data_IF_784449158253
#
_entry.id   IF_784449158253
#
_cell.length_a   1.000
_cell.length_b   1.000
_cell.length_c   1.000
_cell.angle_alpha   90.00
_cell.angle_beta   90.00
_cell.angle_gamma   90.00
#
_symmetry.space_group_name_H-M   'P 1'
#
loop_
_entity.id
_entity.type
_entity.pdbx_description
1 polymer ?
#
# COMPACT_ATOMS: atom_id res chain seq x y z
N UNK A 1 -18.17 -12.61 -17.98
CA UNK A 1 -16.82 -12.79 -18.59
C UNK A 1 -16.77 -11.23 -19.28
N UNK A 2 -15.47 -10.70 -19.02
CA UNK A 2 -15.80 -8.82 -19.66
C UNK A 2 -14.56 -9.63 -21.21
N UNK A 3 -14.84 -9.15 -22.27
CA UNK A 3 -14.10 -9.19 -23.08
C UNK A 3 -12.35 -8.66 -23.33
N UNK A 4 -12.02 -9.47 -23.64
CA UNK A 4 -10.20 -9.42 -23.67
C UNK A 4 -10.03 -8.06 -25.08
N UNK A 5 -9.52 -6.98 -24.76
CA UNK A 5 -9.68 -5.88 -25.71
C UNK A 5 -11.06 -5.11 -25.69
N UNK A 6 -11.47 -4.49 -24.76
CA UNK A 6 -13.12 -3.51 -24.24
C UNK A 6 -12.48 -2.15 -25.32
N UNK A 7 -13.79 -2.33 -26.42
CA UNK A 7 -13.43 -1.63 -27.14
C UNK A 7 -14.42 -0.05 -26.85
N UNK A 8 -14.65 0.26 -25.54
CA UNK A 8 -15.11 1.51 -24.54
C UNK A 8 -14.40 1.02 -23.08
N UNK A 9 -14.82 2.17 -22.10
CA UNK A 9 -14.75 1.69 -20.56
C UNK A 9 -15.89 0.61 -20.28
N UNK A 10 -15.46 0.04 -19.26
CA UNK A 10 -16.03 -0.91 -18.79
C UNK A 10 -16.60 -0.46 -17.43
N UNK A 11 -18.09 -0.69 -16.84
CA UNK A 11 -18.44 -0.28 -15.25
C UNK A 11 -18.67 -1.70 -14.96
N UNK A 12 -18.45 -2.22 -14.09
CA UNK A 12 -19.01 -3.24 -12.98
C UNK A 12 -19.47 -2.72 -11.63
N UNK A 13 -20.97 -2.83 -11.51
CA UNK A 13 -21.51 -2.60 -10.23
C UNK A 13 -21.62 -3.78 -9.57
N UNK A 14 -20.86 -4.13 -8.36
CA UNK A 14 -20.56 -4.90 -7.19
C UNK A 14 -21.52 -4.78 -6.32
N UNK A 15 -22.61 -5.94 -6.61
CA UNK A 15 -23.54 -5.75 -5.09
C UNK A 15 -22.77 -6.35 -3.62
N UNK A 16 -23.34 -5.99 -2.77
CA UNK A 16 -23.16 -6.44 -1.96
C UNK A 16 -23.10 -8.11 -1.25
N UNK A 17 -21.75 -8.43 -0.69
CA UNK A 17 -21.33 -9.93 -0.95
C UNK A 17 -20.01 -10.36 -0.28
N UNK A 18 -19.90 -11.52 0.09
CA UNK A 18 -18.39 -11.88 -0.12
C UNK A 18 -18.17 -12.83 -0.83
N UNK A 19 -17.25 -12.29 -1.52
CA UNK A 19 -16.65 -12.77 -3.27
C UNK A 19 -15.69 -13.61 -2.38
N UNK A 20 -15.72 -15.30 -2.54
CA UNK A 20 -14.22 -15.77 -1.74
C UNK A 20 -13.59 -16.13 -3.62
N UNK A 21 -13.20 -15.14 -3.79
CA UNK A 21 -12.26 -15.67 -5.11
C UNK A 21 -10.81 -14.67 -5.60
N UNK A 22 -9.98 -15.10 -6.22
CA UNK A 22 -8.91 -14.26 -6.68
C UNK A 22 -9.70 -13.26 -7.95
N UNK A 23 -9.15 -12.08 -8.57
CA UNK A 23 -9.63 -11.45 -9.31
C UNK A 23 -8.13 -11.06 -10.07
N UNK A 24 -8.17 -11.63 -11.83
CA UNK A 24 -7.10 -10.63 -12.07
C UNK A 24 -7.44 -9.85 -13.34
N UNK A 25 -7.60 -8.93 -13.10
CA UNK A 25 -7.92 -7.65 -14.57
C UNK A 25 -6.79 -7.51 -15.33
N UNK A 26 -6.18 -8.26 -16.63
CA UNK A 26 -4.90 -8.40 -17.71
C UNK A 26 -4.96 -7.16 -17.91
N UNK A 27 -3.68 -6.85 -18.38
CA UNK A 27 -2.94 -5.24 -18.96
C UNK A 27 -3.90 -4.95 -20.04
N UNK A 28 -4.57 -5.91 -20.97
CA UNK A 28 -5.34 -5.53 -22.14
C UNK A 28 -6.49 -4.86 -21.76
N UNK A 29 -6.89 -5.16 -20.96
CA UNK A 29 -8.26 -4.39 -20.06
C UNK A 29 -8.34 -3.10 -19.38
N UNK A 30 -7.75 -1.73 -20.19
CA UNK A 30 -8.08 -0.70 -19.57
C UNK A 30 -9.41 -0.30 -19.00
N UNK A 31 -9.08 1.09 -18.83
CA UNK A 31 -10.54 1.75 -18.45
C UNK A 31 -11.76 0.68 -17.83
N UNK A 32 -11.41 -0.03 -16.83
CA UNK A 32 -12.31 -0.46 -16.35
C UNK A 32 -12.16 0.01 -14.95
N UNK A 33 -13.81 0.26 -14.49
CA UNK A 33 -13.91 0.93 -13.49
C UNK A 33 -15.27 -0.40 -12.40
N UNK A 34 -14.65 -0.88 -11.29
CA UNK A 34 -15.15 -1.20 -10.24
C UNK A 34 -15.98 -0.56 -9.20
N UNK A 35 -17.62 -0.62 -9.15
CA UNK A 35 -18.47 0.35 -7.72
C UNK A 35 -19.00 -0.76 -7.34
N UNK A 36 -18.49 -1.13 -5.86
CA UNK A 36 -18.99 -1.78 -4.69
C UNK A 36 -20.37 -0.40 -4.16
N UNK A 37 -21.32 -1.69 -3.50
CA UNK A 37 -22.64 -1.08 -3.35
C UNK A 37 -22.16 -0.35 -2.11
N UNK A 38 -21.45 -1.24 -1.24
CA UNK A 38 -21.11 -0.41 0.12
C UNK A 38 -19.70 -1.19 0.74
N UNK A 39 -18.58 -0.44 1.30
CA UNK A 39 -17.63 -0.82 1.14
C UNK A 39 -17.17 -2.01 2.33
N UNK A 40 -18.04 -1.71 3.05
CA UNK A 40 -18.29 -2.97 4.53
C UNK A 40 -18.74 -4.17 4.49
N UNK A 41 -19.89 -4.30 3.02
CA UNK A 41 -20.34 -5.50 2.66
C UNK A 41 -20.28 -5.54 1.17
N UNK A 42 -19.53 -4.95 0.15
CA UNK A 42 -18.94 -6.00 -0.81
C UNK A 42 -17.27 -6.33 -0.77
N UNK A 43 -16.98 -7.34 -0.55
CA UNK A 43 -15.97 -8.00 -0.15
C UNK A 43 -15.47 -9.20 -1.04
N UNK A 44 -14.22 -9.37 -1.81
CA UNK A 44 -13.64 -9.65 -2.20
C UNK A 44 -12.32 -10.06 -1.09
N UNK A 45 -12.02 -11.44 -1.47
CA UNK A 45 -11.37 -12.21 -0.37
C UNK A 45 -11.16 -13.78 -0.59
N UNK A 46 -9.78 -13.73 -0.18
CA UNK A 46 -8.83 -15.17 -0.93
C UNK A 46 -8.32 -15.24 0.23
N UNK A 47 -7.00 -16.61 0.33
CA UNK A 47 -6.48 -16.43 1.52
C UNK A 47 -5.32 -17.62 1.45
N UNK A 48 -4.37 -17.42 -0.21
CA UNK A 48 -3.55 -17.65 -0.44
C UNK A 48 -2.40 -16.69 -0.04
N UNK A 49 -1.21 -17.19 0.42
CA UNK A 49 0.03 -17.12 0.88
C UNK A 49 1.50 -17.56 0.07
N UNK A 50 2.03 -16.91 0.40
CA UNK A 50 3.92 -17.57 -0.36
C UNK A 50 4.36 -18.54 0.67
N UNK A 51 4.58 -19.48 -0.02
CA UNK A 51 4.79 -21.01 0.71
C UNK A 51 3.61 -21.94 0.64
N UNK A 52 2.10 -21.19 0.40
CA UNK A 52 1.33 -22.29 0.09
C UNK A 52 1.46 -22.65 -1.18
N UNK A 53 1.53 -23.93 -0.99
CA UNK A 53 1.63 -24.79 -2.63
C UNK A 53 3.00 -24.21 -3.54
N UNK A 54 2.47 -23.62 -4.86
CA UNK A 54 3.54 -23.46 -5.52
C UNK A 54 3.45 -21.49 -5.69
N UNK A 55 2.75 -20.87 -4.88
CA UNK A 55 2.38 -19.82 -4.68
C UNK A 55 3.70 -18.68 -3.82
N UNK A 56 3.81 -18.21 -4.62
CA UNK A 56 4.90 -16.53 -4.32
C UNK A 56 4.53 -15.67 -3.52
N UNK A 57 4.93 -14.39 -3.15
CA UNK A 57 4.86 -13.61 -2.84
C UNK A 57 3.84 -12.90 -3.79
N UNK A 58 4.23 -12.93 -5.31
CA UNK A 58 3.51 -12.24 -6.03
C UNK A 58 2.23 -12.95 -6.76
N UNK A 59 2.29 -13.90 -6.62
CA UNK A 59 1.28 -14.74 -6.75
C UNK A 59 0.19 -15.42 -5.56
N UNK A 60 0.47 -14.76 -4.29
CA UNK A 60 -0.68 -14.73 -3.27
C UNK A 60 -1.86 -13.63 -3.23
N UNK A 61 -1.96 -13.14 -4.57
CA UNK A 61 -2.81 -11.86 -4.25
C UNK A 61 -4.21 -12.41 -3.72
N UNK A 62 -4.56 -11.38 -3.85
CA UNK A 62 -6.45 -11.88 -3.70
C UNK A 62 -7.30 -10.96 -5.02
N UNK A 63 -6.84 -9.45 -5.02
CA UNK A 63 -6.92 -9.15 -6.23
C UNK A 63 -5.30 -8.74 -7.24
N UNK A 64 -5.65 -8.63 -8.26
CA UNK A 64 -4.36 -8.44 -9.49
C UNK A 64 -4.56 -7.45 -10.63
N UNK A 65 -4.61 -6.37 -10.37
CA UNK A 65 -4.75 -5.13 -11.39
C UNK A 65 -3.48 -4.49 -12.16
N UNK A 66 -3.58 -5.12 -13.21
CA UNK A 66 -2.32 -5.10 -14.65
C UNK A 66 -3.29 -3.69 -15.93
N UNK A 67 -4.52 -3.75 -15.57
CA UNK A 67 -5.57 -2.90 -16.99
C UNK A 67 -4.72 -1.18 -16.37
N UNK A 68 -4.59 -0.36 -17.18
CA UNK A 68 -4.29 1.02 -17.20
C UNK A 68 -5.60 1.35 -16.71
N UNK A 69 -5.60 2.89 -15.93
CA UNK A 69 -6.69 3.83 -15.78
C UNK A 69 -7.80 2.52 -14.99
N UNK A 70 -7.53 1.93 -14.36
CA UNK A 70 -8.18 1.35 -13.30
C UNK A 70 -8.76 2.19 -12.43
N UNK A 71 -9.77 2.02 -11.95
CA UNK A 71 -10.57 2.59 -10.85
C UNK A 71 -11.68 1.61 -10.17
N UNK A 72 -11.32 1.54 -9.18
CA UNK A 72 -12.28 0.82 -7.96
C UNK A 72 -12.90 2.06 -6.89
N UNK A 73 -13.97 1.59 -6.63
CA UNK A 73 -14.95 2.37 -5.39
C UNK A 73 -15.72 1.71 -4.41
N UNK A 74 -15.59 2.17 -3.58
CA UNK A 74 -16.62 1.22 -2.35
C UNK A 74 -16.15 0.01 -2.34
N UNK A 75 -14.85 -0.95 -2.17
CA UNK A 75 -14.80 -2.05 -2.03
C UNK A 75 -13.71 -2.36 -1.13
N UNK A 76 -13.73 -3.35 -0.23
CA UNK A 76 -13.08 -4.31 0.54
C UNK A 76 -12.10 -5.15 -0.36
N UNK A 77 -10.87 -4.87 -0.55
CA UNK A 77 -9.90 -6.09 -0.66
C UNK A 77 -9.27 -6.99 0.71
N UNK A 78 -9.64 -8.01 0.68
CA UNK A 78 -9.14 -8.68 1.73
C UNK A 78 -8.21 -10.14 1.66
N UNK A 79 -7.44 -10.22 2.00
CA UNK A 79 -6.47 -11.27 2.49
C UNK A 79 -6.93 -12.21 3.88
N UNK A 80 -7.28 -13.07 3.72
CA UNK A 80 -7.27 -13.64 5.02
C UNK A 80 -6.32 -15.09 5.28
N UNK A 81 -5.06 -15.04 5.01
CA UNK A 81 -4.05 -16.28 4.87
C UNK A 81 -3.83 -16.28 6.98
N UNK A 82 -3.98 -14.80 7.07
CA UNK A 82 -3.43 -14.62 8.74
C UNK A 82 -1.93 -14.21 9.05
N UNK A 83 -1.19 -14.19 9.87
CA UNK A 83 0.21 -14.11 9.98
C UNK A 83 1.19 -15.26 9.65
N UNK A 84 1.13 -15.27 8.35
CA UNK A 84 1.88 -17.02 7.68
C UNK A 84 3.09 -16.35 7.06
N UNK A 85 3.29 -15.22 6.83
CA UNK A 85 3.85 -14.27 5.79
C UNK A 85 3.37 -14.05 4.93
N UNK A 86 4.06 -13.25 3.69
CA UNK A 86 3.58 -12.78 2.85
C UNK A 86 2.31 -12.97 2.01
N UNK A 87 0.95 -12.51 1.75
CA UNK A 87 -0.16 -12.37 1.69
C UNK A 87 -0.48 -11.14 1.05
N UNK A 88 -0.93 -11.08 -0.08
CA UNK A 88 -1.27 -9.61 -0.80
C UNK A 88 -2.61 -9.83 -1.16
N UNK A 89 -3.01 -8.44 -0.32
CA UNK A 89 -4.74 -8.45 -0.97
C UNK A 89 -4.46 -7.59 -1.96
N UNK A 90 -3.91 -6.86 -2.71
CA UNK A 90 -4.10 -6.37 -3.71
C UNK A 90 -2.50 -6.54 -4.43
N UNK A 91 -2.51 -6.20 -5.57
CA UNK A 91 -0.90 -6.50 -6.65
C UNK A 91 -1.87 -5.38 -7.48
N UNK A 92 -0.83 -4.46 -7.72
CA UNK A 92 -1.38 -3.30 -8.67
C UNK A 92 0.01 -2.68 -9.22
N UNK A 93 -0.06 -3.02 -10.99
CA UNK A 93 0.77 -2.75 -11.54
C UNK A 93 0.27 -1.88 -13.09
N UNK A 94 -0.78 -1.61 -12.43
CA UNK A 94 -1.55 -0.34 -13.85
C UNK A 94 -1.24 0.97 -13.57
N UNK A 95 -0.55 1.67 -14.27
CA UNK A 95 -0.74 2.83 -14.63
C UNK A 95 -1.54 3.73 -14.48
N UNK A 96 -2.16 4.80 -13.62
CA UNK A 96 -2.75 5.70 -13.53
C UNK A 96 -4.15 5.08 -12.80
N UNK A 97 -4.23 4.06 -11.75
CA UNK A 97 -5.13 2.99 -11.33
C UNK A 97 -5.44 4.36 -10.00
N UNK A 98 -6.58 4.07 -9.79
CA UNK A 98 -6.97 5.08 -8.77
C UNK A 98 -8.41 4.06 -8.08
N UNK A 99 -7.98 4.15 -5.73
CA UNK A 99 -8.94 2.90 -5.32
C UNK A 99 -9.45 4.46 -4.30
N UNK A 100 -10.58 4.63 -4.57
CA UNK A 100 -11.37 5.39 -3.84
C UNK A 100 -12.06 4.99 -2.80
N UNK A 101 -12.18 5.63 -1.35
CA UNK A 101 -13.40 4.87 -0.75
C UNK A 101 -13.26 3.22 -0.35
N UNK A 102 -11.92 3.04 -0.37
CA UNK A 102 -11.25 0.73 -0.63
C UNK A 102 -10.74 0.99 0.78
N UNK A 103 -11.03 -0.46 1.20
CA UNK A 103 -10.62 -1.39 2.49
C UNK A 103 -9.00 -2.47 1.96
N UNK A 104 -8.32 -2.30 2.30
CA UNK A 104 -7.28 -3.59 2.03
C UNK A 104 -6.71 -3.79 3.60
N UNK A 105 -7.35 -5.52 3.72
CA UNK A 105 -7.14 -6.14 4.69
C UNK A 105 -6.28 -7.31 4.56
N UNK A 106 -5.46 -6.97 5.64
CA UNK A 106 -3.99 -7.79 5.22
C UNK A 106 -3.04 -7.93 6.43
N UNK A 107 -1.91 -8.78 6.18
CA UNK A 107 -0.93 -9.03 7.62
C UNK A 107 0.30 -8.51 6.91
N UNK A 108 1.38 -9.43 7.15
CA UNK A 108 2.82 -9.22 5.66
C UNK A 108 2.31 -8.58 4.27
N UNK A 109 2.54 -7.73 3.84
CA UNK A 109 2.96 -7.25 2.72
C UNK A 109 1.45 -7.01 2.16
N UNK A 110 0.77 -6.42 2.63
CA UNK A 110 -0.95 -6.16 2.05
C UNK A 110 -1.54 -5.70 0.57
N UNK A 111 -0.36 -4.49 0.35
CA UNK A 111 -0.47 -3.84 -0.86
C UNK A 111 0.99 -4.09 -1.77
N UNK A 112 0.72 -4.64 -2.93
CA UNK A 112 2.40 -4.18 -3.37
C UNK A 112 1.74 -3.41 -5.12
N UNK A 113 2.60 -2.08 -4.55
CA UNK A 113 2.68 -0.92 -5.51
C UNK A 113 3.65 -1.59 -6.80
N UNK A 114 3.46 -2.53 -7.54
CA UNK A 114 4.27 -3.04 -8.59
C UNK A 114 4.10 -2.02 -9.99
N UNK A 115 4.92 -2.14 -10.76
CA UNK A 115 5.48 -1.10 -11.79
C UNK A 115 6.02 0.59 -12.08
N UNK A 116 7.45 0.14 -12.25
CA UNK A 116 8.58 1.20 -11.74
C UNK A 116 7.90 2.33 -12.74
N UNK A 117 7.20 2.20 -13.66
CA UNK A 117 6.84 3.46 -14.49
C UNK A 117 5.20 3.65 -14.01
N UNK A 118 4.55 2.75 -13.16
CA UNK A 118 3.01 3.34 -12.88
C UNK A 118 2.73 4.18 -11.92
N UNK A 119 1.84 4.91 -11.89
CA UNK A 119 1.13 6.20 -11.36
C UNK A 119 -0.09 5.57 -10.50
N UNK A 120 -0.57 5.39 -8.88
CA UNK A 120 -1.22 5.04 -8.45
C UNK A 120 -2.00 6.38 -7.45
N UNK A 121 -3.15 6.36 -7.01
CA UNK A 121 -4.00 7.24 -6.50
C UNK A 121 -4.64 6.19 -5.35
N UNK A 122 -4.61 6.10 -3.77
CA UNK A 122 -5.19 5.48 -3.39
C UNK A 122 -5.68 7.10 -2.40
N UNK A 123 -7.42 6.53 -2.10
CA UNK A 123 -8.23 8.46 -1.81
C UNK A 123 -9.01 7.55 -0.50
N UNK A 124 -8.97 8.42 0.39
CA UNK A 124 -9.73 8.12 1.35
C UNK A 124 -10.03 6.34 1.73
N UNK A 125 -8.82 5.83 1.46
CA UNK A 125 -8.40 4.82 1.59
C UNK A 125 -8.70 3.95 3.49
N UNK A 126 -8.47 2.71 3.63
CA UNK A 126 -8.81 2.20 5.00
C UNK A 126 -7.10 1.01 4.31
N UNK A 127 -6.38 0.94 5.15
CA UNK A 127 -5.30 0.33 5.19
C UNK A 127 -4.82 -0.45 6.54
N UNK A 128 -4.74 -1.86 6.23
CA UNK A 128 -4.11 -2.51 7.57
C UNK A 128 -2.79 -3.48 7.63
N UNK A 129 -2.37 -3.60 7.90
CA UNK A 129 -1.03 -4.75 8.00
C UNK A 129 -0.14 -5.16 9.43
N UNK A 130 0.80 -5.53 8.80
CA UNK A 130 2.10 -5.92 9.79
C UNK A 130 3.50 -5.47 9.31
N UNK A 131 3.83 -6.20 8.77
CA UNK A 131 4.75 -5.70 8.42
C UNK A 131 5.06 -5.61 6.64
N UNK A 132 5.72 -4.41 6.21
CA UNK A 132 5.90 -3.77 4.76
C UNK A 132 4.33 -3.45 4.38
N UNK A 133 3.80 -3.50 5.13
CA UNK A 133 2.22 -3.62 4.54
C UNK A 133 1.77 -2.94 2.87
N UNK A 134 3.19 -1.91 3.06
CA UNK A 134 2.35 -0.92 1.60
C UNK A 134 4.03 -1.32 1.02
N UNK A 135 4.42 -2.11 -0.06
CA UNK A 135 5.51 -2.21 -0.55
C UNK A 135 5.09 -1.94 -2.44
N UNK A 136 6.75 -1.79 -2.90
CA UNK A 136 6.97 -1.83 -4.30
C UNK A 136 7.61 -0.50 -4.90
N UNK A 137 7.55 -0.91 -5.96
CA UNK A 137 9.08 0.65 -6.87
C UNK A 137 8.02 1.76 -7.30
N UNK A 138 6.84 1.54 -7.63
CA UNK A 138 5.65 2.61 -8.04
C UNK A 138 6.11 3.81 -7.40
N UNK A 139 5.19 5.11 -8.29
CA UNK A 139 4.76 6.15 -7.63
C UNK A 139 3.22 5.96 -6.86
N UNK A 140 3.29 5.97 -6.08
CA UNK A 140 2.03 5.95 -5.25
C UNK A 140 1.52 7.35 -4.15
N UNK A 141 0.60 7.75 -4.75
CA UNK A 141 0.30 8.45 -3.67
C UNK A 141 -0.88 8.31 -2.77
N UNK A 142 -0.46 8.47 -1.37
CA UNK A 142 -2.04 7.72 -0.52
C UNK A 142 -2.49 9.06 0.20
N UNK A 143 -3.74 9.55 0.08
CA UNK A 143 -4.63 11.26 0.19
C UNK A 143 -5.73 10.44 1.37
N UNK A 144 -5.25 11.26 2.69
CA UNK A 144 -6.79 11.10 3.52
C UNK A 144 -6.79 9.78 3.57
N UNK A 145 -5.70 8.49 3.95
CA UNK A 145 -5.96 7.52 4.37
C UNK A 145 -6.12 7.19 5.80
N UNK A 146 -6.65 6.11 5.83
CA UNK A 146 -6.69 5.67 7.53
C UNK A 146 -5.34 4.46 7.66
N UNK A 147 -4.34 4.41 8.15
CA UNK A 147 -3.47 3.05 7.66
C UNK A 147 -2.78 2.43 9.39
N UNK A 148 -3.53 1.61 9.62
CA UNK A 148 -3.52 0.63 10.41
C UNK A 148 -2.63 -0.52 11.01
N UNK A 149 -1.30 -0.34 11.74
CA UNK A 149 -0.43 -1.13 12.28
C UNK A 149 -0.96 -2.09 13.17
N UNK A 150 -0.67 -3.28 13.01
CA UNK A 150 -1.37 -4.38 13.37
C UNK A 150 -0.21 -4.89 14.52
N UNK A 151 0.71 -4.65 14.87
CA UNK A 151 2.46 -5.15 15.01
C UNK A 151 3.16 -4.10 15.14
N UNK A 152 4.73 -4.66 15.65
CA UNK A 152 5.54 -3.95 15.73
C UNK A 152 6.17 -4.16 14.88
N UNK A 153 6.70 -3.15 13.81
CA UNK A 153 7.09 -3.50 12.46
C UNK A 153 6.97 -2.10 11.80
N UNK A 154 6.70 -1.96 10.42
CA UNK A 154 7.26 -1.13 9.14
C UNK A 154 5.59 -1.12 8.34
N UNK A 155 5.45 0.23 8.56
CA UNK A 155 4.32 0.36 7.51
C UNK A 155 4.74 0.47 6.04
N UNK A 156 6.22 0.75 5.10
CA UNK A 156 6.16 0.93 3.94
C UNK A 156 7.79 0.19 3.53
N UNK A 157 7.82 -0.59 2.62
CA UNK A 157 8.91 -1.15 2.02
C UNK A 157 8.93 -0.71 0.69
N UNK A 158 9.40 0.63 0.55
CA UNK A 158 9.57 1.20 -1.07
C UNK A 158 10.69 0.61 -1.59
N UNK A 159 10.59 0.43 -2.74
CA UNK A 159 11.86 0.02 -3.77
C UNK A 159 11.83 0.88 -5.33
N UNK A 160 11.66 2.33 -4.83
CA UNK A 160 11.98 3.25 -5.67
C UNK A 160 12.94 2.95 -6.84
N UNK A 161 12.76 2.86 -8.47
CA UNK A 161 13.92 2.70 -9.54
C UNK A 161 14.94 3.88 -9.35
N UNK A 162 15.91 3.54 -9.51
CA UNK A 162 16.90 4.78 -9.58
C UNK A 162 16.38 5.82 -10.73
N UNK A 163 16.90 6.66 -10.82
CA UNK A 163 16.59 7.59 -11.60
C UNK A 163 14.67 8.33 -11.50
N UNK A 164 14.16 7.77 -11.04
CA UNK A 164 12.68 8.04 -11.15
C UNK A 164 12.69 9.55 -9.92
N UNK A 165 11.83 10.49 -10.41
CA UNK A 165 11.63 11.55 -9.76
C UNK A 165 10.72 11.45 -8.14
N UNK A 166 9.86 10.28 -8.13
CA UNK A 166 8.75 10.20 -6.80
C UNK A 166 8.99 8.74 -7.14
N UNK A 167 8.31 8.30 -5.37
CA UNK A 167 8.15 7.38 -5.05
C UNK A 167 6.88 7.67 -4.60
N UNK A 168 6.07 6.95 -2.88
CA UNK A 168 5.70 6.73 -2.27
C UNK A 168 5.19 8.51 -1.40
N UNK A 169 3.80 8.99 -1.92
CA UNK A 169 3.72 10.68 -0.97
C UNK A 169 2.44 9.86 -0.05
N UNK A 170 2.19 10.29 1.65
CA UNK A 170 1.38 10.37 2.24
C UNK A 170 0.83 11.92 2.47
N UNK A 171 -0.97 11.82 2.08
CA UNK A 171 -1.07 13.33 2.25
C UNK A 171 -2.20 13.25 3.50
N UNK A 172 -1.98 13.75 4.59
CA UNK A 172 -3.41 14.17 5.41
C UNK A 172 -4.08 12.81 5.82
N UNK A 173 -2.90 11.68 6.17
CA UNK A 173 -3.44 10.60 6.24
C UNK A 173 -3.00 10.42 7.84
N UNK A 174 -4.02 9.27 8.03
CA UNK A 174 -3.91 9.42 10.23
C UNK A 174 -3.14 7.49 9.85
N UNK A 175 -2.48 7.44 10.93
CA UNK A 175 -1.49 6.61 11.03
C UNK A 175 -2.02 6.12 12.81
N UNK A 176 -2.57 4.88 12.92
CA UNK A 176 -3.34 4.30 14.02
C UNK A 176 -2.83 2.61 13.96
N UNK A 177 -2.77 2.42 15.44
CA UNK A 177 -1.99 1.27 15.82
C UNK A 177 -2.78 0.16 16.65
N UNK A 178 -2.73 -0.79 16.67
CA UNK A 178 -3.24 -1.58 17.81
C UNK A 178 -3.03 -1.43 19.30
N UNK A 179 -3.39 -1.32 20.33
CA UNK A 179 -3.43 -1.62 21.41
C UNK A 179 -1.67 -2.11 22.31
N UNK A 180 -1.42 -3.62 21.34
CA UNK A 180 0.02 -3.82 21.83
C UNK A 180 0.92 -3.41 20.93
N UNK A 181 1.18 -2.56 20.17
CA UNK A 181 1.92 -2.01 19.12
C UNK A 181 2.76 -0.90 19.92
N UNK A 182 3.83 -1.07 20.52
CA UNK A 182 4.55 -0.15 21.22
C UNK A 182 6.02 0.88 20.10
N UNK A 183 6.28 -0.19 19.23
CA UNK A 183 7.01 0.94 18.29
C UNK A 183 7.08 0.23 16.92
N UNK A 184 6.78 1.10 16.07
CA UNK A 184 6.10 1.21 14.94
C UNK A 184 7.26 2.24 14.04
N UNK A 185 7.55 1.97 13.14
CA UNK A 185 8.81 2.90 11.80
C UNK A 185 7.50 3.16 11.25
N UNK A 186 8.19 4.03 10.42
CA UNK A 186 7.25 4.78 8.88
C UNK A 186 7.69 4.14 7.69
N UNK A 187 9.05 3.19 7.67
CA UNK A 187 9.43 2.46 6.53
C UNK A 187 10.55 2.24 6.46
N UNK A 188 10.77 1.56 5.78
CA UNK A 188 12.52 1.03 5.66
C UNK A 188 12.73 0.64 3.72
N UNK A 189 13.91 0.93 3.71
CA UNK A 189 13.91 1.30 1.97
C UNK A 189 14.25 -0.56 1.71
N UNK A 190 13.00 -0.96 0.71
CA UNK A 190 13.45 -2.62 0.38
C UNK A 190 14.72 -2.58 -0.43
N UNK A 191 14.89 -1.44 -1.36
CA UNK A 191 15.84 -1.32 -2.12
C UNK A 191 16.68 0.00 -2.34
N UNK A 192 17.82 0.41 -2.85
CA UNK A 192 17.96 1.46 -2.98
C UNK A 192 17.44 2.22 -3.92
N UNK A 193 17.46 3.52 -3.51
CA UNK A 193 16.95 4.76 -4.15
C UNK A 193 15.34 4.54 -3.83
N UNK A 194 15.19 3.75 -2.55
CA UNK A 194 13.76 4.37 -2.05
C UNK A 194 13.59 5.41 -1.81
N UNK A 195 12.08 6.04 -2.48
CA UNK A 195 11.79 7.75 -2.02
C UNK A 195 10.17 7.25 -1.28
N UNK A 196 10.12 7.88 0.07
CA UNK A 196 8.52 7.86 0.84
C UNK A 196 8.68 9.40 1.28
N UNK A 197 7.89 10.06 0.97
CA UNK A 197 7.53 10.66 2.69
C UNK A 197 5.60 10.59 3.03
N UNK A 198 6.27 11.64 3.94
CA UNK A 198 4.61 11.78 4.57
C UNK A 198 4.53 13.10 4.91
N UNK A 199 3.45 13.99 4.80
CA UNK A 199 2.87 15.09 4.50
C UNK A 199 1.57 15.17 5.54
N UNK A 200 1.68 16.30 6.91
CA UNK A 200 0.60 16.34 7.33
C UNK A 200 -0.59 15.53 7.73
N UNK A 201 0.44 14.30 7.92
CA UNK A 201 0.17 13.17 8.41
C UNK A 201 -0.60 13.26 9.86
N UNK A 202 -1.22 12.59 10.67
CA UNK A 202 -1.16 12.42 12.24
C UNK A 202 -0.66 10.81 12.75
N UNK A 203 0.25 11.19 13.19
CA UNK A 203 1.49 10.42 13.67
C UNK A 203 1.01 9.93 15.10
N UNK A 204 0.76 8.36 15.66
CA UNK A 204 0.81 8.01 16.91
C UNK A 204 1.92 7.96 17.77
N UNK A 205 1.80 7.93 19.52
CA UNK A 205 2.83 7.82 20.15
C UNK A 205 4.11 7.02 19.89
N UNK A 206 3.52 5.83 19.23
CA UNK A 206 3.97 4.71 19.05
C UNK A 206 5.62 4.87 17.87
N UNK A 207 4.89 5.49 17.43
CA UNK A 207 6.14 6.02 16.14
C UNK A 207 7.33 5.77 16.96
N UNK A 208 8.37 4.80 16.47
CA UNK A 208 9.65 4.71 16.89
C UNK A 208 10.54 6.44 16.65
N UNK A 209 11.35 6.79 17.65
CA UNK A 209 11.63 8.21 17.65
C UNK A 209 12.77 8.29 16.53
N UNK A 210 13.35 7.41 15.69
CA UNK A 210 13.95 7.73 14.43
C UNK A 210 13.07 7.48 13.60
N UNK A 211 11.58 7.25 13.59
CA UNK A 211 10.81 7.21 12.58
C UNK A 211 11.02 6.09 11.07
N UNK A 212 12.82 5.85 10.99
CA UNK A 212 12.58 5.46 10.23
C UNK A 212 14.02 4.27 10.16
N UNK A 213 14.08 3.20 9.27
CA UNK A 213 14.74 1.83 9.73
C UNK A 213 15.69 2.09 8.33
N UNK A 214 17.18 1.61 8.53
CA UNK A 214 17.75 1.79 6.75
C UNK A 214 17.90 0.00 6.18
N UNK A 215 17.19 -0.38 6.56
CA UNK A 215 16.79 -2.19 6.40
C UNK A 215 17.86 -3.22 6.87
N UNK A 216 19.17 -2.35 7.97
CA UNK A 216 20.31 -2.90 8.42
C UNK A 216 21.05 -2.59 7.28
N UNK A 217 21.36 -2.22 6.25
CA UNK A 217 22.35 -1.48 5.35
C UNK A 217 22.06 -0.05 5.53
N UNK A 218 23.71 0.41 5.68
CA UNK A 218 23.88 1.89 5.87
C UNK A 218 24.29 2.21 4.36
N UNK A 219 24.24 1.68 3.18
CA UNK A 219 24.57 2.20 2.26
C UNK A 219 23.20 2.50 1.72
N UNK A 220 22.22 1.94 2.11
CA UNK A 220 20.63 2.91 1.70
C UNK A 220 20.86 3.89 2.11
N UNK A 221 21.51 4.50 3.09
CA UNK A 221 21.12 5.92 3.54
C UNK A 221 21.49 6.83 3.28
N UNK A 222 23.12 6.50 1.56
CA UNK A 222 23.59 7.17 1.01
C UNK A 222 22.49 7.83 -0.42
N UNK A 223 21.36 6.82 -0.46
CA UNK A 223 21.01 6.79 -2.06
C UNK A 223 18.98 7.29 -1.84
N UNK A 224 18.55 6.96 -0.81
CA UNK A 224 17.07 7.04 -0.23
C UNK A 224 16.77 8.31 0.25
N UNK A 225 15.40 8.69 -0.33
CA UNK A 225 14.84 9.81 -0.55
C UNK A 225 13.54 9.26 0.81
N UNK A 226 13.97 9.12 2.21
CA UNK A 226 12.89 9.25 3.53
C UNK A 226 12.63 10.98 4.09
N UNK A 227 11.41 11.19 3.92
CA UNK A 227 10.98 12.89 3.94
C UNK A 227 9.97 12.92 5.03
N UNK A 228 9.74 13.68 5.90
CA UNK A 228 8.34 14.30 6.51
C UNK A 228 7.95 15.70 6.48
N UNK A 229 6.63 16.58 6.01
CA UNK A 229 6.66 17.72 6.08
C UNK A 229 5.20 18.04 7.03
N UNK A 230 5.55 18.85 8.26
CA UNK A 230 4.14 19.26 8.84
C UNK A 230 3.36 18.59 9.31
N UNK A 231 3.60 16.82 9.86
CA UNK A 231 3.34 16.10 10.52
C UNK A 231 2.83 16.17 11.77
N UNK A 232 2.07 15.98 12.50
CA UNK A 232 0.94 16.18 13.86
C UNK A 232 0.78 15.02 14.87
N UNK A 233 0.69 15.35 15.85
CA UNK A 233 0.37 14.30 16.74
C UNK A 233 1.83 13.85 17.52
N UNK A 234 1.86 12.90 18.65
CA UNK A 234 2.23 12.52 19.62
C UNK A 234 3.64 11.91 18.91
N UNK A 235 3.57 10.63 17.89
CA UNK A 235 4.45 10.91 17.10
C UNK A 235 5.66 11.67 16.36
N UNK A 236 5.17 12.54 15.80
CA UNK A 236 5.36 13.48 14.91
C UNK A 236 6.82 14.28 15.50
N UNK A 237 7.34 13.96 16.63
CA UNK A 237 8.63 14.93 17.06
C UNK A 237 9.67 14.26 16.26
N UNK A 238 10.25 15.26 16.03
CA UNK A 238 11.37 15.68 14.88
C UNK A 238 13.25 15.02 15.24
N UNK A 239 12.97 15.37 16.93
CA UNK A 239 14.50 15.79 17.43
C UNK A 239 15.25 14.59 17.53
N UNK A 240 14.61 13.43 17.40
CA UNK A 240 15.16 11.86 17.39
C UNK A 240 15.53 11.19 16.11
N UNK A 241 14.85 12.06 14.72
CA UNK A 241 14.87 11.20 13.31
C UNK A 241 16.02 10.77 13.12
N UNK A 242 16.12 9.52 12.46
CA UNK A 242 17.32 8.86 11.71
C UNK A 242 18.15 10.02 10.61
N UNK A 243 19.45 10.76 10.59
CA UNK A 243 20.17 11.41 10.54
C UNK A 243 20.09 11.41 8.92
N UNK A 244 20.26 10.42 8.28
CA UNK A 244 19.68 10.08 6.65
C UNK A 244 18.23 10.66 6.54
N UNK A 245 17.34 11.16 6.86
CA UNK A 245 15.94 11.32 6.42
C UNK A 245 16.30 12.68 6.56
N UNK A 246 14.85 13.63 6.07
CA UNK A 246 14.85 14.81 6.04
C UNK A 246 13.48 15.48 6.23
N UNK A 247 13.80 16.62 6.59
CA UNK A 247 12.60 17.75 7.28
C UNK A 247 12.29 18.79 6.00
N UNK A 248 11.01 18.30 5.81
CA UNK A 248 10.59 19.30 4.37
C UNK A 248 10.31 20.07 5.42
N UNK A 249 10.65 22.01 4.35
CA UNK A 249 10.29 23.24 4.49
C UNK A 249 9.66 23.64 3.90
#
# INVERSE_FOLDING_TARGET
AMRVYPLAPITLYIKNGVYNEKIELPANNTDVTFIGENVDSTIIVFNDYSGKGKHTTFTSFTAKISGNRFVAANITFSNTAGQVGQALALYVDADKAVFKNCKFLGNQDTIFTSGENARQLFLNCYIEGTTDFIFGPATAVFQNCTIRAKTNSFITAASTTYGKKHGYVFIGCKIIADSAVTKLFLGRPWRANAKTVFIKCELPKVIAPEGWNNWSNAENEKTVFYAEYKNTGAGAAIAKRAKWTKQLS
#
